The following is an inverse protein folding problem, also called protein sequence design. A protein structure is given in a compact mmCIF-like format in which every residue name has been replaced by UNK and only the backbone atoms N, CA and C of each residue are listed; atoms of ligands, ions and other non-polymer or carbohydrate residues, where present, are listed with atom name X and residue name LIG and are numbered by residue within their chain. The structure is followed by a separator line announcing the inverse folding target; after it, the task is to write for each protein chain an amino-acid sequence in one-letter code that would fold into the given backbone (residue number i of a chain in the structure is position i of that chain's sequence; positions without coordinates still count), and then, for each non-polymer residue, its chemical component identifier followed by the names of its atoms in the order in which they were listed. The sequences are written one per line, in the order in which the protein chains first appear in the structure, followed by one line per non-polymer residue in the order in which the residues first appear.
data_IF_124091807701
#
_entry.id   IF_124091807701
#
_cell.length_a   1.000
_cell.length_b   1.000
_cell.length_c   1.000
_cell.angle_alpha   90.00
_cell.angle_beta   90.00
_cell.angle_gamma   90.00
#
_symmetry.space_group_name_H-M   'P 1'
#
loop_
_entity.id
_entity.type
_entity.pdbx_description
1 polymer ?
#
# COMPACT_ATOMS: atom_id res chain seq x y z
N UNK A 1 15.26 14.32 13.00
CA UNK A 1 13.99 13.60 13.35
C UNK A 1 13.24 14.10 12.12
N UNK A 2 13.70 15.07 11.15
CA UNK A 2 13.16 15.48 9.98
C UNK A 2 13.34 14.33 8.90
N UNK A 3 14.92 13.48 8.67
CA UNK A 3 15.46 12.70 7.71
C UNK A 3 14.75 11.06 8.46
N UNK A 4 14.55 11.29 10.19
CA UNK A 4 13.88 9.95 10.28
C UNK A 4 12.35 9.64 9.78
N UNK A 5 11.88 11.02 10.16
CA UNK A 5 9.94 11.02 9.29
C UNK A 5 10.21 10.66 7.66
N UNK A 6 11.19 10.18 7.08
CA UNK A 6 11.15 10.13 5.37
C UNK A 6 11.70 8.99 5.72
N UNK A 7 12.22 8.13 6.45
CA UNK A 7 12.26 6.46 6.65
C UNK A 7 11.12 5.62 6.69
N UNK A 8 9.91 6.89 6.77
CA UNK A 8 8.64 5.71 6.50
C UNK A 8 8.38 5.29 5.58
N UNK A 9 8.88 5.46 4.11
CA UNK A 9 8.97 4.38 2.79
C UNK A 9 9.69 3.32 2.82
N UNK A 10 10.55 3.38 4.03
CA UNK A 10 11.75 2.23 3.49
C UNK A 10 11.38 1.06 4.78
N UNK A 11 9.98 1.53 5.40
CA UNK A 11 9.50 0.56 6.34
C UNK A 11 10.01 0.53 7.84
N UNK A 12 10.40 1.88 8.13
CA UNK A 12 11.36 2.10 9.58
C UNK A 12 9.73 2.63 10.19
N UNK A 13 9.05 2.54 11.24
CA UNK A 13 8.19 3.10 12.29
C UNK A 13 8.35 4.58 13.03
N UNK A 14 7.89 5.67 12.30
CA UNK A 14 7.69 6.83 12.71
C UNK A 14 6.59 8.01 12.85
N UNK A 15 6.47 8.76 13.34
CA UNK A 15 5.90 9.52 13.30
C UNK A 15 5.51 10.02 11.97
N UNK A 16 5.92 9.77 10.69
CA UNK A 16 5.89 9.52 9.80
C UNK A 16 4.64 8.87 8.72
N UNK A 17 4.55 7.75 9.45
CA UNK A 17 3.54 6.78 9.37
C UNK A 17 2.66 7.90 9.16
N UNK A 18 2.00 8.32 10.37
CA UNK A 18 0.50 8.86 10.50
C UNK A 18 0.54 10.01 9.27
N UNK A 19 1.34 10.80 9.12
CA UNK A 19 1.70 11.88 7.71
C UNK A 19 1.37 11.30 6.24
N UNK A 20 1.78 10.08 6.16
CA UNK A 20 1.72 9.44 4.84
C UNK A 20 0.58 8.51 4.85
N UNK A 21 0.08 7.67 5.81
CA UNK A 21 -1.38 7.26 5.68
C UNK A 21 -2.15 8.09 5.69
N UNK A 22 -2.27 9.29 6.53
CA UNK A 22 -2.95 10.62 6.24
C UNK A 22 -3.40 11.36 4.97
N UNK A 23 -1.75 11.40 4.07
CA UNK A 23 -2.00 11.83 2.85
C UNK A 23 -2.72 11.27 1.72
N UNK A 24 -2.39 9.15 1.91
CA UNK A 24 -2.75 8.49 1.35
C UNK A 24 -4.80 7.63 1.72
N UNK A 25 -4.85 8.37 3.05
CA UNK A 25 -6.75 8.42 2.98
C UNK A 25 -7.15 9.38 3.00
N UNK A 26 -6.54 10.27 2.53
CA UNK A 26 -6.89 11.61 2.45
C UNK A 26 -7.64 12.18 3.68
N UNK A 27 -7.18 11.81 4.98
CA UNK A 27 -7.22 12.05 6.59
C UNK A 27 -6.56 13.27 7.06
N UNK A 28 -6.90 14.65 6.94
CA UNK A 28 -5.93 15.42 7.30
C UNK A 28 -5.65 15.72 8.88
N UNK A 29 -6.62 14.90 9.58
CA UNK A 29 -6.08 15.04 11.36
C UNK A 29 -5.19 13.94 11.10
N UNK A 30 -4.91 13.12 10.62
CA UNK A 30 -3.98 11.96 10.66
C UNK A 30 -2.42 12.61 10.27
N UNK A 31 -2.42 13.57 9.60
CA UNK A 31 -1.29 14.67 8.69
C UNK A 31 -1.33 15.35 9.99
N UNK A 32 -2.14 16.42 10.13
CA UNK A 32 -1.70 17.06 11.08
C UNK A 32 -0.98 16.60 12.33
N UNK A 33 -1.81 15.43 12.90
CA UNK A 33 -1.24 14.83 14.04
C UNK A 33 0.30 14.58 14.02
N UNK A 34 0.76 14.00 12.88
CA UNK A 34 1.83 13.28 12.12
C UNK A 34 2.81 14.58 12.46
N UNK A 35 2.50 15.82 11.98
CA UNK A 35 3.13 16.74 11.43
C UNK A 35 3.42 17.32 13.15
N UNK A 36 2.41 17.93 13.98
CA UNK A 36 2.33 18.49 15.28
C UNK A 36 3.26 17.43 16.46
N UNK A 37 3.11 16.31 16.18
CA UNK A 37 3.82 14.97 17.19
C UNK A 37 5.16 15.13 16.64
N UNK A 38 5.80 15.28 15.19
CA UNK A 38 7.18 15.32 14.82
C UNK A 38 7.80 16.59 15.45
N UNK A 39 7.03 17.54 15.26
CA UNK A 39 7.62 19.11 15.56
C UNK A 39 7.74 19.41 16.94
N UNK A 40 6.81 18.66 17.86
CA UNK A 40 7.22 18.59 19.52
C UNK A 40 8.28 17.54 20.15
N UNK A 41 8.00 16.62 18.77
CA UNK A 41 9.30 15.69 19.92
C UNK A 41 10.66 16.53 19.38
N UNK A 42 10.90 17.27 18.21
CA UNK A 42 11.86 17.84 17.70
C UNK A 42 12.14 18.85 18.68
N UNK A 43 11.36 19.54 19.50
CA UNK A 43 11.49 20.69 19.92
C UNK A 43 12.18 20.25 21.42
N UNK A 44 11.24 19.38 21.78
CA UNK A 44 11.74 18.31 23.01
C UNK A 44 13.27 18.09 23.09
N UNK A 45 13.40 17.15 21.89
CA UNK A 45 14.86 16.73 22.22
C UNK A 45 15.87 17.89 22.14
N UNK A 46 15.47 18.79 21.42
CA UNK A 46 16.43 20.24 21.07
C UNK A 46 16.53 21.29 22.54
N UNK A 47 15.10 21.28 23.59
CA UNK A 47 15.41 21.87 24.82
C UNK A 47 16.78 20.84 25.31
N UNK A 48 16.41 19.57 25.67
CA UNK A 48 17.00 18.67 26.13
C UNK A 48 18.59 18.31 26.36
N UNK A 49 18.58 18.54 24.86
CA UNK A 49 20.59 19.10 24.68
C UNK A 49 20.71 19.85 24.60
N UNK A 50 19.56 21.27 24.46
CA UNK A 50 20.02 22.58 24.81
C UNK A 50 20.39 22.93 26.63
N UNK A 51 20.24 21.89 27.10
CA UNK A 51 19.86 21.93 29.20
C UNK A 51 21.20 20.92 28.87
N UNK A 52 21.77 20.04 28.48
CA UNK A 52 22.71 19.43 28.74
C UNK A 52 24.41 20.79 28.30
N UNK A 53 24.18 21.52 27.33
CA UNK A 53 24.97 22.23 26.86
C UNK A 53 25.51 23.52 27.80
N UNK A 54 23.98 24.16 28.32
CA UNK A 54 24.34 24.76 29.64
C UNK A 54 24.72 24.24 30.49
N UNK A 55 24.30 23.08 31.32
CA UNK A 55 24.69 22.49 32.26
C UNK A 55 26.56 22.55 32.04
N UNK A 56 26.59 22.01 31.11
CA UNK A 56 28.32 22.09 30.68
C UNK A 56 28.81 23.33 31.08
N UNK A 57 28.24 24.62 30.21
CA UNK A 57 28.65 26.02 29.77
C UNK A 57 29.26 26.44 31.78
N UNK A 58 28.11 25.84 32.46
CA UNK A 58 27.89 26.51 33.94
C UNK A 58 28.33 25.88 35.03
N UNK A 59 28.91 24.71 34.35
CA UNK A 59 29.48 23.13 35.72
C UNK A 59 28.18 22.72 36.27
N UNK A 60 27.08 22.38 35.86
CA UNK A 60 26.30 22.00 36.68
C UNK A 60 25.60 20.93 36.41
N UNK A 61 26.23 19.67 37.25
CA UNK A 61 25.31 18.48 37.35
C UNK A 61 24.61 18.02 37.92
N UNK A 62 24.07 18.44 37.47
CA UNK A 62 22.18 18.92 38.31
C UNK A 62 21.70 18.89 36.91
N UNK A 63 22.10 19.94 35.92
CA UNK A 63 21.09 20.25 34.73
C UNK A 63 21.71 19.40 33.52
N UNK A 64 23.07 18.82 33.68
CA UNK A 64 23.53 17.53 32.64
C UNK A 64 22.97 16.35 33.15
N UNK A 65 22.77 15.98 34.29
CA UNK A 65 22.03 14.53 34.53
C UNK A 65 20.31 14.86 34.42
N UNK A 66 19.98 15.98 34.64
CA UNK A 66 18.65 15.96 34.34
C UNK A 66 18.25 16.20 32.29
N UNK A 67 19.40 16.48 31.78
CA UNK A 67 19.15 16.20 30.35
C UNK A 67 19.13 15.24 30.04
N UNK A 68 20.23 14.21 30.29
CA UNK A 68 20.34 13.36 30.26
C UNK A 68 19.39 11.96 30.49
N UNK A 69 18.64 12.23 31.72
CA UNK A 69 17.73 11.60 31.82
C UNK A 69 16.48 12.09 31.14
N UNK A 70 15.85 13.05 31.03
CA UNK A 70 14.94 13.47 29.84
C UNK A 70 15.29 12.86 28.74
N UNK A 71 16.19 12.34 28.19
CA UNK A 71 16.70 12.27 26.60
C UNK A 71 16.20 10.45 27.00
N UNK A 72 17.30 10.11 27.97
CA UNK A 72 16.73 8.33 28.20
C UNK A 72 15.47 7.78 28.89
N UNK A 73 14.47 8.51 29.13
CA UNK A 73 13.11 8.67 29.25
C UNK A 73 12.78 8.87 28.12
N UNK A 74 12.71 9.86 27.14
CA UNK A 74 12.09 9.93 25.69
C UNK A 74 12.24 8.70 24.84
N UNK A 75 13.94 7.69 25.33
CA UNK A 75 14.49 6.83 24.30
C UNK A 75 13.23 5.51 24.74
N UNK A 76 13.61 5.48 26.27
CA UNK A 76 12.41 4.47 27.04
C UNK A 76 11.13 4.72 26.47
N UNK A 77 10.58 5.42 26.67
CA UNK A 77 8.82 5.76 26.44
C UNK A 77 8.84 5.49 24.66
N UNK A 78 9.61 5.77 23.40
CA UNK A 78 9.64 5.25 22.17
C UNK A 78 9.84 3.55 22.06
N UNK A 79 10.63 3.06 23.04
CA UNK A 79 10.83 1.68 22.85
C UNK A 79 10.15 0.71 23.37
N UNK A 80 9.17 0.64 24.42
CA UNK A 80 8.13 0.41 25.82
C UNK A 80 7.48 0.00 24.51
N UNK A 81 6.27 0.48 24.11
CA UNK A 81 5.25 0.10 23.43
C UNK A 81 5.61 -0.98 22.48
N UNK A 82 6.75 -1.30 21.90
CA UNK A 82 7.52 -2.35 20.95
C UNK A 82 7.34 -3.10 22.01
N UNK A 83 8.37 -2.80 22.95
CA UNK A 83 8.89 -4.26 23.89
C UNK A 83 7.55 -4.78 24.64
N UNK A 84 6.58 -3.91 24.87
CA UNK A 84 5.08 -4.56 25.81
C UNK A 84 4.36 -5.42 24.65
N UNK A 85 4.76 -4.91 23.36
CA UNK A 85 3.89 -5.96 22.16
C UNK A 85 4.37 -6.90 21.54
N UNK A 86 5.77 -7.22 22.37
CA UNK A 86 6.14 -8.61 21.98
C UNK A 86 5.90 -9.36 22.58
N UNK A 87 4.87 -9.84 23.31
CA UNK A 87 3.64 -10.51 23.80
C UNK A 87 3.17 -11.39 23.33
N UNK A 88 3.42 -12.46 22.03
CA UNK A 88 3.03 -13.44 22.28
C UNK A 88 1.40 -13.56 20.71
N UNK A 89 1.35 -12.47 20.14
CA UNK A 89 0.25 -12.42 19.03
C UNK A 89 0.65 -12.46 17.81
N UNK A 90 -0.51 -12.48 16.58
CA UNK A 90 0.21 -12.30 15.39
C UNK A 90 0.14 -11.08 15.02
N UNK A 91 1.43 -11.18 14.04
CA UNK A 91 1.55 -9.28 13.46
C UNK A 91 1.34 -9.68 11.75
N UNK A 92 0.05 -8.63 11.53
CA UNK A 92 -0.61 -8.96 10.39
C UNK A 92 0.53 -7.53 9.55
N UNK A 93 1.36 -7.34 8.15
CA UNK A 93 1.54 -6.63 7.68
C UNK A 93 1.08 -5.88 6.92
N UNK A 94 0.79 -4.61 6.16
CA UNK A 94 0.57 -3.72 5.50
C UNK A 94 1.22 -2.85 4.42
N UNK A 95 1.65 -2.78 3.41
CA UNK A 95 1.86 -1.36 2.41
C UNK A 95 1.05 -0.08 2.90
N UNK A 96 1.55 0.72 2.09
CA UNK A 96 1.04 2.59 2.73
C UNK A 96 0.20 2.73 2.16
N UNK A 97 -0.99 1.86 1.53
CA UNK A 97 -2.10 2.56 1.19
C UNK A 97 -3.60 1.17 1.07
N UNK A 98 -4.54 2.71 1.08
CA UNK A 98 -5.75 2.27 2.03
C UNK A 98 -6.37 1.11 1.49
N UNK A 99 -6.33 0.16 0.33
CA UNK A 99 -6.75 -1.56 0.26
C UNK A 99 -5.62 -2.34 1.21
N UNK A 100 -4.72 -1.83 1.15
CA UNK A 100 -3.58 -2.48 2.18
C UNK A 100 -4.26 -2.65 3.43
N UNK A 101 -4.53 -1.18 3.83
CA UNK A 101 -4.70 -1.29 5.40
C UNK A 101 -6.11 -2.00 5.65
N UNK A 102 -6.92 -1.91 4.95
CA UNK A 102 -8.56 -2.49 4.63
C UNK A 102 -8.01 -4.01 4.95
N UNK A 103 -7.81 -4.69 3.82
CA UNK A 103 -7.01 -5.91 3.80
C UNK A 103 -6.14 -6.43 5.36
N UNK A 104 -5.37 -5.96 5.90
CA UNK A 104 -5.11 -5.96 6.81
C UNK A 104 -5.63 -6.18 8.48
N UNK A 105 -6.77 -4.79 8.23
CA UNK A 105 -7.96 -5.14 9.28
C UNK A 105 -8.85 -6.38 9.27
N UNK A 106 -9.36 -6.76 7.90
CA UNK A 106 -10.11 -8.00 8.08
C UNK A 106 -9.07 -8.88 8.31
N UNK A 107 -7.83 -9.03 7.91
CA UNK A 107 -7.32 -10.35 8.79
C UNK A 107 -7.19 -10.56 10.38
N UNK A 108 -6.76 -9.24 10.67
CA UNK A 108 -6.79 -8.89 12.01
C UNK A 108 -7.92 -9.31 12.75
N UNK A 109 -9.38 -8.74 12.38
CA UNK A 109 -10.15 -9.05 12.65
C UNK A 109 -10.93 -10.81 12.40
N UNK A 110 -10.60 -11.18 11.13
CA UNK A 110 -10.50 -12.78 11.26
C UNK A 110 -10.06 -13.86 12.05
N UNK A 111 -8.65 -12.88 12.65
CA UNK A 111 -7.91 -13.81 13.78
C UNK A 111 -8.49 -13.26 14.92
N UNK A 112 -9.07 -12.41 15.18
CA UNK A 112 -9.93 -12.11 16.55
C UNK A 112 -10.66 -12.59 17.19
N UNK A 113 -11.64 -13.20 16.04
CA UNK A 113 -13.06 -13.37 15.51
C UNK A 113 -12.52 -15.54 16.30
N UNK A 114 -11.28 -15.73 16.02
CA UNK A 114 -11.14 -17.26 16.53
C UNK A 114 -10.31 -17.31 17.71
N UNK A 115 -10.20 -16.35 18.67
CA UNK A 115 -9.63 -15.59 19.46
C UNK A 115 -8.20 -15.58 20.05
N UNK A 116 -7.85 -15.09 18.72
CA UNK A 116 -6.25 -15.27 18.27
C UNK A 116 -5.69 -13.41 18.82
N UNK A 117 -4.50 -13.29 19.46
CA UNK A 117 -4.48 -11.79 19.41
C UNK A 117 -3.67 -11.52 18.76
N UNK A 118 -3.98 -10.56 17.62
CA UNK A 118 -3.65 -10.28 16.42
C UNK A 118 -3.60 -8.36 16.49
N UNK A 119 -2.44 -7.78 16.07
CA UNK A 119 -1.93 -7.09 15.68
C UNK A 119 -1.56 -6.78 14.54
N UNK A 120 -1.36 -4.96 14.12
CA UNK A 120 -1.15 -4.69 12.42
C UNK A 120 0.62 -3.98 12.62
N UNK A 121 0.94 -4.19 11.34
CA UNK A 121 2.06 -3.30 11.37
C UNK A 121 1.80 -2.75 9.81
N UNK A 122 1.19 -1.06 9.85
CA UNK A 122 1.02 -0.34 8.96
C UNK A 122 2.23 0.19 8.29
N UNK A 123 2.07 0.85 6.78
CA UNK A 123 3.12 1.69 6.39
C UNK A 123 4.42 0.94 5.79
N UNK A 124 4.49 -0.44 5.38
CA UNK A 124 5.49 -0.93 5.01
C UNK A 124 5.79 -0.82 3.59
N UNK A 125 7.19 -0.54 3.06
CA UNK A 125 7.43 -0.10 1.64
C UNK A 125 7.38 -1.56 0.91
N UNK A 126 7.34 -1.50 -0.30
CA UNK A 126 6.90 -2.60 -1.07
C UNK A 126 8.30 -3.46 -1.46
N UNK A 127 9.22 -3.06 -1.40
CA UNK A 127 11.19 -3.51 -0.81
C UNK A 127 11.44 -4.11 0.50
N UNK A 128 10.43 -3.99 1.22
CA UNK A 128 11.09 -4.33 2.71
C UNK A 128 9.59 -5.46 3.35
N UNK A 129 8.31 -5.17 2.65
CA UNK A 129 7.64 -5.53 3.17
C UNK A 129 7.79 -7.32 3.22
N UNK A 130 8.35 -7.38 2.27
CA UNK A 130 9.03 -9.14 1.72
C UNK A 130 10.07 -9.76 2.62
N UNK A 131 10.82 -9.05 2.90
CA UNK A 131 11.91 -9.07 4.11
C UNK A 131 11.48 -9.37 5.32
N UNK A 132 10.77 -8.41 5.50
CA UNK A 132 9.91 -8.70 6.62
C UNK A 132 9.26 -10.10 7.23
N UNK A 133 8.52 -10.33 6.25
CA UNK A 133 7.65 -11.78 6.30
C UNK A 133 8.74 -12.91 6.57
N UNK A 134 9.57 -13.07 5.68
CA UNK A 134 10.93 -13.97 5.43
C UNK A 134 11.47 -14.01 6.76
N UNK A 135 11.77 -12.85 7.38
CA UNK A 135 12.13 -12.71 8.51
C UNK A 135 11.39 -12.90 9.94
N UNK A 136 9.89 -13.11 9.62
CA UNK A 136 9.22 -13.57 10.54
C UNK A 136 8.70 -12.10 11.41
N UNK A 137 9.49 -11.12 10.99
CA UNK A 137 8.68 -10.15 11.94
C UNK A 137 7.45 -9.63 11.49
N UNK A 138 6.46 -9.97 10.58
CA UNK A 138 5.49 -9.84 10.74
C UNK A 138 4.69 -11.39 9.88
N UNK A 139 3.60 -11.97 10.36
CA UNK A 139 3.38 -12.96 9.90
C UNK A 139 2.25 -13.47 8.66
N UNK A 140 1.80 -12.48 8.29
CA UNK A 140 1.23 -12.37 7.35
C UNK A 140 0.70 -11.04 6.77
N UNK A 141 0.71 -11.23 4.87
CA UNK A 141 0.23 -10.04 5.03
C UNK A 141 -0.31 -10.17 2.79
N UNK A 142 -1.18 -9.12 2.02
CA UNK A 142 -1.09 -9.47 0.84
C UNK A 142 -0.47 -8.68 0.37
N UNK A 143 0.35 -9.09 -0.50
CA UNK A 143 0.95 -8.76 -1.68
C UNK A 143 0.06 -9.02 -3.60
N UNK A 144 0.71 -8.53 -3.97
CA UNK A 144 0.43 -8.95 -5.88
C UNK A 144 1.24 -9.59 -6.89
N UNK A 145 0.78 -10.02 -7.56
CA UNK A 145 1.41 -10.90 -8.22
C UNK A 145 2.45 -10.71 -8.67
N UNK A 146 2.47 -9.23 -9.80
CA UNK A 146 2.95 -8.50 -10.56
C UNK A 146 4.40 -7.78 -9.76
N UNK A 147 3.67 -7.15 -8.61
CA UNK A 147 4.84 -6.48 -7.61
C UNK A 147 5.67 -7.85 -7.41
N UNK A 148 5.62 -8.99 -6.84
CA UNK A 148 6.66 -9.83 -6.92
C UNK A 148 7.43 -10.32 -8.36
N UNK A 149 6.91 -10.48 -9.28
CA UNK A 149 6.96 -10.60 -10.46
C UNK A 149 8.35 -9.79 -11.33
N UNK A 150 7.84 -8.60 -11.14
CA UNK A 150 8.43 -7.30 -11.84
C UNK A 150 10.02 -7.31 -10.41
N UNK A 151 9.59 -6.76 -9.19
CA UNK A 151 10.52 -6.72 -7.92
C UNK A 151 11.16 -7.54 -7.37
N UNK A 152 10.94 -8.81 -7.47
CA UNK A 152 11.70 -9.86 -6.93
C UNK A 152 12.12 -10.81 -7.93
N UNK A 153 11.51 -11.23 -8.34
CA UNK A 153 11.73 -12.24 -9.64
C UNK A 153 12.55 -11.01 -10.97
N UNK A 154 12.91 -10.25 -10.95
CA UNK A 154 13.06 -9.38 -12.06
C UNK A 154 12.71 -9.77 -13.52
N UNK A 155 11.70 -9.96 -13.89
CA UNK A 155 11.14 -10.63 -14.74
C UNK A 155 10.32 -9.73 -15.80
N UNK A 156 10.01 -8.87 -17.05
CA UNK A 156 9.63 -8.19 -17.57
C UNK A 156 8.11 -8.49 -18.60
N UNK A 157 8.80 -9.74 -19.29
CA UNK A 157 7.57 -10.94 -19.83
C UNK A 157 6.32 -10.87 -19.26
N UNK A 158 5.21 -10.95 -19.90
CA UNK A 158 3.53 -11.21 -19.48
C UNK A 158 3.47 -12.52 -20.30
N UNK A 159 3.52 -14.04 -19.37
CA UNK A 159 3.25 -15.29 -19.24
C UNK A 159 1.46 -15.20 -18.64
N UNK A 160 0.67 -16.48 -19.39
CA UNK A 160 -0.77 -16.60 -18.31
C UNK A 160 -0.52 -16.21 -17.05
N UNK A 161 -1.97 -15.72 -16.57
CA UNK A 161 -1.65 -15.44 -15.18
C UNK A 161 -1.43 -16.67 -14.18
N UNK A 162 -2.43 -18.25 -14.88
CA UNK A 162 -1.55 -19.28 -14.01
C UNK A 162 -0.61 -19.53 -13.87
N UNK A 163 0.69 -19.55 -14.86
CA UNK A 163 1.40 -19.44 -15.21
C UNK A 163 2.64 -18.04 -14.01
N UNK A 164 1.94 -17.38 -13.86
CA UNK A 164 2.93 -15.79 -12.99
C UNK A 164 2.06 -16.52 -11.79
N UNK A 165 1.04 -17.17 -11.24
CA UNK A 165 0.72 -17.34 -10.27
C UNK A 165 1.66 -18.66 -9.63
N UNK A 166 1.66 -19.72 -10.07
CA UNK A 166 2.61 -21.10 -10.00
C UNK A 166 3.89 -20.52 -9.83
N UNK A 167 5.20 -20.23 -10.50
CA UNK A 167 5.97 -19.04 -10.38
C UNK A 167 6.21 -18.52 -9.09
N UNK A 168 5.42 -17.06 -9.51
CA UNK A 168 5.27 -16.69 -7.99
C UNK A 168 5.32 -17.30 -6.71
N UNK A 169 4.35 -18.34 -6.74
CA UNK A 169 4.45 -19.37 -5.66
C UNK A 169 5.68 -19.74 -5.05
N UNK A 170 6.21 -20.55 -6.24
CA UNK A 170 7.84 -21.26 -6.37
C UNK A 170 8.63 -20.84 -5.70
N UNK A 171 8.61 -19.34 -6.30
CA UNK A 171 9.74 -18.70 -6.19
C UNK A 171 9.88 -18.20 -4.37
N UNK A 172 8.14 -18.02 -4.03
CA UNK A 172 8.40 -17.59 -2.61
C UNK A 172 8.58 -18.55 -1.76
N UNK A 173 8.45 -19.88 -1.92
CA UNK A 173 8.78 -20.89 -0.76
C UNK A 173 10.17 -21.24 -0.67
N UNK A 174 10.53 -21.41 -2.08
CA UNK A 174 11.86 -22.04 -2.07
C UNK A 174 12.98 -21.00 -2.10
N UNK A 175 13.38 -19.79 -2.14
CA UNK A 175 13.81 -18.19 -1.80
C UNK A 175 14.03 -17.74 -0.85
N UNK A 176 12.64 -17.98 -0.07
CA UNK A 176 12.30 -17.61 1.19
C UNK A 176 11.42 -17.47 1.78
N UNK A 177 10.89 -19.23 2.10
CA UNK A 177 10.17 -20.14 2.34
C UNK A 177 9.07 -19.56 2.70
N UNK A 178 8.52 -18.80 2.26
CA UNK A 178 7.34 -17.99 2.49
C UNK A 178 6.02 -18.75 1.72
N UNK A 179 5.60 -18.70 2.58
CA UNK A 179 3.96 -19.89 2.10
C UNK A 179 2.66 -19.03 1.39
N UNK A 180 2.59 -18.94 -0.05
CA UNK A 180 1.50 -18.18 -0.50
C UNK A 180 0.30 -19.24 -0.46
N UNK A 181 -0.71 -18.45 0.02
CA UNK A 181 -1.99 -19.05 0.46
C UNK A 181 -2.79 -19.47 -0.40
N UNK A 182 -3.15 -18.19 -1.17
CA UNK A 182 -3.52 -18.51 -2.97
C UNK A 182 -4.06 -16.78 -2.87
N UNK A 183 -5.01 -16.59 -3.47
CA UNK A 183 -5.54 -15.26 -4.88
C UNK A 183 -6.97 -15.08 -3.98
N UNK A 184 -6.57 -13.97 -3.30
CA UNK A 184 -8.06 -13.27 -2.94
C UNK A 184 -9.44 -13.11 -3.63
N UNK A 185 -8.89 -13.33 -4.84
CA UNK A 185 -10.48 -13.53 -5.80
C UNK A 185 -10.15 -11.91 -6.57
N UNK A 186 -8.98 -11.48 -6.59
CA UNK A 186 -9.56 -9.95 -7.17
C UNK A 186 -7.87 -9.75 -7.78
N UNK A 187 -7.95 -8.42 -8.77
CA UNK A 187 -6.09 -7.85 -8.85
C UNK A 187 -6.11 -6.64 -8.96
N UNK A 188 -5.05 -5.95 -8.88
CA UNK A 188 -4.95 -4.92 -8.26
C UNK A 188 -3.70 -4.21 -9.71
N UNK A 189 -4.45 -4.24 -10.70
CA UNK A 189 -3.54 -4.25 -11.87
C UNK A 189 -3.09 -2.81 -12.13
N UNK A 190 -2.17 -2.11 -12.89
CA UNK A 190 -2.18 -0.98 -13.94
C UNK A 190 -3.07 -0.70 -14.81
N UNK A 191 -3.95 -0.21 -14.97
CA UNK A 191 -4.96 0.21 -16.20
C UNK A 191 -4.53 1.82 -16.95
N UNK A 192 -5.19 1.88 -18.25
CA UNK A 192 -5.46 2.93 -18.36
C UNK A 192 -6.94 3.63 -18.32
N UNK A 193 -7.48 4.37 -17.62
CA UNK A 193 -8.75 4.84 -17.58
C UNK A 193 -8.81 6.24 -18.28
N UNK A 194 -10.30 6.57 -18.33
CA UNK A 194 -10.68 8.02 -18.69
C UNK A 194 -11.87 8.05 -18.71
N UNK A 195 -12.30 9.45 -18.69
CA UNK A 195 -14.08 9.76 -18.69
C UNK A 195 -15.28 9.12 -19.42
N UNK A 196 -16.03 7.98 -19.08
CA UNK A 196 -16.83 7.75 -19.29
C UNK A 196 -17.68 8.22 -20.97
N UNK A 197 -18.25 9.06 -20.27
CA UNK A 197 -18.47 9.78 -21.35
C UNK A 197 -17.35 10.25 -22.84
N UNK A 198 -16.62 10.82 -22.43
CA UNK A 198 -15.20 11.25 -23.34
C UNK A 198 -15.49 9.77 -24.42
N UNK A 199 -15.15 8.70 -23.56
CA UNK A 199 -14.98 7.13 -24.12
C UNK A 199 -15.50 6.73 -24.66
N UNK A 200 -17.27 6.87 -24.46
CA UNK A 200 -18.29 6.60 -24.97
C UNK A 200 -18.46 7.83 -26.55
N UNK A 201 -18.27 8.86 -26.75
CA UNK A 201 -17.91 9.85 -27.93
C UNK A 201 -17.21 9.44 -28.72
N UNK A 202 -16.09 9.16 -28.46
CA UNK A 202 -15.16 8.86 -29.02
C UNK A 202 -14.34 6.89 -29.58
N UNK A 203 -15.81 6.44 -29.01
CA UNK A 203 -15.71 4.87 -29.06
C UNK A 203 -15.06 3.85 -28.80
N UNK A 204 -14.23 4.46 -27.83
CA UNK A 204 -12.62 3.77 -26.87
C UNK A 204 -13.43 2.62 -25.88
N UNK A 205 -12.85 1.85 -25.79
CA UNK A 205 -13.20 0.98 -24.85
C UNK A 205 -12.28 0.50 -23.94
N UNK A 206 -11.23 0.06 -25.31
CA UNK A 206 -9.82 -0.85 -25.07
C UNK A 206 -8.55 0.22 -25.07
N UNK A 207 -7.58 -0.14 -24.39
CA UNK A 207 -6.42 0.46 -25.07
C UNK A 207 -6.16 0.79 -26.82
N UNK A 208 -6.16 -0.15 -27.38
CA UNK A 208 -6.36 -0.62 -28.88
C UNK A 208 -6.89 0.06 -29.27
N UNK A 209 -8.17 0.73 -28.93
CA UNK A 209 -8.83 1.71 -29.49
C UNK A 209 -8.64 3.38 -29.18
N UNK A 210 -7.45 3.64 -28.40
CA UNK A 210 -6.90 4.75 -28.03
C UNK A 210 -5.35 5.44 -29.26
N UNK A 211 -5.44 4.65 -29.83
CA UNK A 211 -3.99 4.47 -30.99
C UNK A 211 -4.28 5.42 -31.68
N UNK A 212 -5.81 5.50 -32.79
CA UNK A 212 -5.92 6.89 -33.41
C UNK A 212 -6.07 8.08 -32.95
N UNK A 213 -6.14 7.89 -31.65
CA UNK A 213 -6.70 9.49 -30.99
C UNK A 213 -5.16 9.78 -30.34
N UNK A 214 -4.40 8.94 -30.35
CA UNK A 214 -3.58 9.23 -29.05
C UNK A 214 -2.74 10.46 -28.81
N UNK A 215 -2.01 11.11 -30.13
CA UNK A 215 -1.61 12.23 -30.62
C UNK A 215 -2.26 13.59 -30.29
N UNK A 216 -3.46 13.44 -30.40
CA UNK A 216 -4.33 14.46 -29.51
C UNK A 216 -4.63 14.58 -28.58
N UNK A 217 -4.73 13.42 -27.69
CA UNK A 217 -4.84 13.57 -25.95
C UNK A 217 -4.06 13.63 -24.76
N UNK A 218 -4.17 13.70 -23.89
CA UNK A 218 -3.09 13.86 -22.69
C UNK A 218 -3.24 12.62 -21.90
N UNK A 219 -2.05 11.72 -21.25
CA UNK A 219 -2.17 10.89 -20.39
C UNK A 219 -1.20 11.71 -19.32
N UNK A 220 -1.99 11.53 -17.95
CA UNK A 220 -1.78 11.53 -16.52
C UNK A 220 -0.77 10.28 -16.38
N UNK A 221 -0.01 10.36 -15.25
CA UNK A 221 0.56 9.06 -14.49
C UNK A 221 1.02 9.36 -13.37
N UNK A 222 1.09 8.79 -12.41
CA UNK A 222 1.99 8.73 -11.07
C UNK A 222 3.05 9.08 -11.51
N UNK A 223 4.60 9.46 -10.75
CA UNK A 223 5.82 9.52 -10.39
C UNK A 223 6.17 8.15 -10.95
N UNK A 224 6.00 6.95 -10.77
CA UNK A 224 6.85 5.49 -11.03
C UNK A 224 5.70 5.33 -12.43
N UNK A 225 4.97 5.53 -12.87
CA UNK A 225 4.36 5.08 -13.98
C UNK A 225 5.04 4.92 -15.25
N UNK A 226 5.34 6.60 -15.29
CA UNK A 226 5.94 6.50 -16.94
C UNK A 226 7.32 6.28 -16.67
N UNK A 227 7.91 5.63 -15.57
CA UNK A 227 9.47 4.74 -15.62
C UNK A 227 9.51 3.40 -15.52
N UNK A 228 8.34 3.02 -15.04
CA UNK A 228 7.44 1.37 -15.26
C UNK A 228 7.59 0.96 -16.07
N UNK A 229 7.73 -0.72 -15.99
CA UNK A 229 8.37 -1.77 -17.22
C UNK A 229 6.85 -1.53 -18.16
N UNK A 230 5.56 -1.26 -17.60
CA UNK A 230 4.39 -1.78 -17.71
C UNK A 230 3.95 -0.59 -19.06
N UNK A 231 4.44 0.97 -18.66
CA UNK A 231 4.72 1.86 -19.19
C UNK A 231 5.22 1.39 -20.93
N UNK A 232 6.46 1.35 -20.61
CA UNK A 232 7.06 0.95 -21.89
C UNK A 232 6.24 -0.17 -23.06
N UNK A 233 5.69 -1.14 -22.12
CA UNK A 233 5.20 -2.06 -23.02
C UNK A 233 3.47 -2.22 -23.35
N UNK A 234 3.06 -1.12 -22.97
CA UNK A 234 1.32 -0.79 -23.20
C UNK A 234 1.75 0.13 -24.25
N UNK A 235 3.21 1.10 -24.40
CA UNK A 235 3.39 1.93 -25.66
C UNK A 235 3.68 1.11 -26.64
N UNK A 236 4.43 0.42 -27.03
CA UNK A 236 4.83 -0.67 -27.78
C UNK A 236 4.14 -1.47 -27.83
N UNK A 237 3.39 -2.19 -27.37
CA UNK A 237 2.24 -3.53 -27.84
C UNK A 237 0.87 -2.46 -28.91
N UNK A 238 0.75 -1.31 -28.17
CA UNK A 238 -0.34 -0.69 -29.46
C UNK A 238 -0.13 0.84 -29.98
N UNK A 239 1.28 0.88 -29.85
CA UNK A 239 1.61 2.25 -30.46
C UNK A 239 1.53 3.38 -30.04
N UNK A 240 1.13 3.29 -29.10
CA UNK A 240 0.84 4.90 -28.36
C UNK A 240 2.17 6.32 -28.32
N UNK A 241 1.41 7.37 -28.70
CA UNK A 241 1.90 7.88 -28.74
C UNK A 241 1.15 9.19 -28.38
N UNK A 242 1.15 9.67 -26.68
CA UNK A 242 0.15 10.96 -26.67
C UNK A 242 0.65 12.17 -26.84
N UNK A 243 0.04 12.72 -27.30
CA UNK A 243 0.43 14.42 -27.77
C UNK A 243 1.12 15.66 -26.65
N UNK A 244 0.68 14.69 -25.10
CA UNK A 244 1.08 15.35 -24.19
C UNK A 244 1.14 14.13 -22.79
N UNK A 245 2.14 14.07 -22.52
CA UNK A 245 2.37 13.04 -21.01
C UNK A 245 2.18 14.45 -19.48
N UNK A 246 1.71 14.16 -18.41
CA UNK A 246 2.12 14.39 -17.35
C UNK A 246 1.86 13.72 -16.11
N UNK A 247 3.36 13.99 -15.32
CA UNK A 247 3.27 13.79 -14.03
C UNK A 247 2.74 14.24 -12.89
N UNK A 248 1.97 13.68 -12.18
CA UNK A 248 0.70 13.97 -11.32
C UNK A 248 0.85 12.98 -10.03
N UNK A 249 0.34 13.80 -9.03
CA UNK A 249 0.16 12.77 -7.79
C UNK A 249 -0.91 11.83 -7.67
N UNK A 250 -1.10 10.64 -7.66
CA UNK A 250 -2.06 9.58 -7.70
C UNK A 250 -3.69 10.27 -7.00
N UNK A 251 -3.68 11.09 -5.96
CA UNK A 251 -4.67 11.99 -5.60
C UNK A 251 -5.20 12.67 -6.67
N UNK A 252 -4.92 13.74 -7.37
CA UNK A 252 -5.33 14.42 -8.24
C UNK A 252 -5.11 14.00 -9.83
N UNK A 253 -4.95 12.54 -10.16
CA UNK A 253 -5.47 12.01 -11.42
C UNK A 253 -6.61 11.60 -11.87
N UNK A 254 -7.54 11.30 -10.36
CA UNK A 254 -8.69 11.42 -10.93
C UNK A 254 -9.55 12.09 -11.06
N UNK A 255 -9.70 13.39 -10.27
CA UNK A 255 -10.33 14.66 -10.12
C UNK A 255 -9.83 14.94 -11.15
N UNK A 256 -8.91 15.24 -11.65
CA UNK A 256 -8.11 15.81 -13.19
C UNK A 256 -8.78 15.64 -14.46
N UNK A 257 -8.82 14.00 -14.32
CA UNK A 257 -9.51 13.58 -15.56
C UNK A 257 -11.31 13.77 -15.30
N UNK A 258 -11.53 13.86 -14.24
CA UNK A 258 -13.18 14.11 -14.11
C UNK A 258 -13.34 15.73 -14.85
N UNK A 259 -12.52 16.39 -14.40
CA UNK A 259 -13.02 17.71 -15.10
C UNK A 259 -12.32 17.53 -16.66
N UNK A 260 -12.18 17.06 -16.89
CA UNK A 260 -11.25 17.20 -18.47
C UNK A 260 -10.20 18.18 -18.64
N UNK A 261 -9.31 17.95 -17.61
CA UNK A 261 -7.47 18.43 -17.07
C UNK A 261 -6.76 17.63 -18.19
N UNK A 262 -7.30 16.62 -18.24
CA UNK A 262 -6.37 15.09 -18.83
C UNK A 262 -7.48 14.26 -19.02
N UNK A 263 -7.13 13.52 -20.76
CA UNK A 263 -7.94 13.09 -21.11
C UNK A 263 -7.97 11.46 -20.80
N UNK A 264 -6.62 10.61 -20.13
CA UNK A 264 -6.45 9.47 -19.94
C UNK A 264 -5.39 9.63 -18.46
N UNK A 265 -5.66 8.87 -17.85
CA UNK A 265 -4.56 8.21 -16.75
C UNK A 265 -4.64 7.02 -16.69
N UNK A 266 -2.99 6.84 -15.60
CA UNK A 266 -2.63 5.76 -14.96
C UNK A 266 -3.79 5.26 -14.05
N UNK A 267 -4.36 4.35 -13.92
CA UNK A 267 -5.52 3.93 -12.82
C UNK A 267 -4.94 2.62 -12.20
N UNK A 268 -5.99 2.16 -11.58
CA UNK A 268 -5.68 0.44 -10.37
C UNK A 268 -7.06 -0.04 -10.57
N UNK A 269 -6.86 -1.23 -11.20
CA UNK A 269 -8.53 -1.51 -11.41
C UNK A 269 -9.08 -1.81 -10.33
N UNK A 270 -8.86 -1.80 -9.16
CA UNK A 270 -9.63 -2.18 -7.59
C UNK A 270 -9.63 -0.59 -7.08
N UNK A 271 -9.61 0.53 -7.83
CA UNK A 271 -9.27 1.61 -6.95
C UNK A 271 -11.11 2.23 -7.39
N UNK A 272 -11.57 2.90 -5.92
CA UNK A 272 -12.81 2.99 -6.11
C UNK A 272 -12.97 4.36 -6.36
N UNK A 273 -11.88 4.90 -6.45
CA UNK A 273 -12.44 6.53 -7.54
C UNK A 273 -12.92 6.42 -8.53
N UNK A 274 -12.92 5.86 -9.79
CA UNK A 274 -12.60 4.92 -10.64
C UNK A 274 -15.10 4.70 -10.97
N UNK A 275 -15.31 4.54 -10.31
CA UNK A 275 -16.64 4.67 -10.17
C UNK A 275 -17.58 6.32 -9.79
N UNK A 276 -16.32 6.57 -7.98
CA UNK A 276 -16.75 8.07 -7.51
C UNK A 276 -16.41 9.18 -8.98
N UNK A 277 -15.71 8.94 -9.90
CA UNK A 277 -15.45 10.29 -10.51
C UNK A 277 -15.96 9.69 -12.36
N UNK A 278 -17.08 8.77 -12.56
CA UNK A 278 -17.58 8.49 -13.34
C UNK A 278 -16.29 7.93 -14.89
N UNK A 279 -15.75 7.20 -14.32
CA UNK A 279 -14.27 6.61 -15.01
C UNK A 279 -14.56 5.44 -15.43
N UNK A 280 -13.84 5.39 -16.41
CA UNK A 280 -14.19 3.92 -17.49
C UNK A 280 -12.76 3.29 -17.53
N UNK A 281 -12.46 2.15 -16.98
CA UNK A 281 -11.02 1.06 -17.42
C UNK A 281 -10.85 0.88 -18.83
N UNK A 282 -9.84 0.73 -19.51
CA UNK A 282 -10.04 0.39 -20.64
C UNK A 282 -9.39 -1.04 -21.02
N UNK A 283 -10.16 -1.80 -21.29
CA UNK A 283 -9.57 -3.34 -21.84
C UNK A 283 -8.16 -3.30 -22.20
N UNK A 284 -7.42 -4.47 -21.54
CA UNK A 284 -5.56 -4.77 -22.33
C UNK A 284 -5.85 -5.56 -22.95
N UNK A 285 -6.71 -5.82 -24.69
CA UNK A 285 -6.73 -7.23 -24.99
C UNK A 285 -5.27 -8.06 -25.70
N UNK A 286 -4.36 -6.83 -26.00
CA UNK A 286 -2.69 -7.96 -26.25
C UNK A 286 -2.53 -8.50 -24.59
N UNK A 287 -2.65 -8.05 -23.40
CA UNK A 287 -2.46 -8.67 -22.03
C UNK A 287 -0.88 -7.94 -21.75
N UNK A 288 -0.67 -6.80 -22.25
CA UNK A 288 0.68 -5.64 -22.44
C UNK A 288 1.06 -5.72 -20.83
N UNK A 289 -0.24 -5.82 -19.82
CA UNK A 289 0.22 -5.35 -17.89
C UNK A 289 0.08 -6.85 -17.68
N UNK A 290 0.95 -7.41 -16.69
CA UNK A 290 1.37 -8.34 -16.49
C UNK A 290 -0.32 -8.34 -14.84
N UNK A 291 -0.15 -9.59 -14.70
CA UNK A 291 -1.65 -10.01 -13.90
C UNK A 291 -0.98 -9.26 -12.18
N UNK A 292 -1.93 -8.45 -11.51
CA UNK A 292 -1.47 -8.52 -10.26
C UNK A 292 -2.31 -8.79 -9.23
N UNK A 293 -2.91 -10.51 -9.00
CA UNK A 293 -3.60 -10.85 -8.68
C UNK A 293 -3.01 -10.41 -7.05
N UNK A 294 -4.55 -10.06 -5.93
CA UNK A 294 -4.02 -10.02 -4.68
C UNK A 294 -3.76 -11.73 -4.25
N UNK A 295 -2.76 -11.85 -3.49
CA UNK A 295 -2.46 -12.88 -2.54
C UNK A 295 -2.15 -12.88 -1.58
N UNK A 296 -2.67 -13.82 -0.71
CA UNK A 296 -2.12 -13.70 0.85
C UNK A 296 -0.96 -14.69 1.17
N UNK A 297 -0.09 -14.25 1.45
CA UNK A 297 1.65 -14.88 1.86
C UNK A 297 1.92 -14.51 3.13
N UNK A 298 1.92 -15.94 3.89
CA UNK A 298 2.49 -16.06 5.10
C UNK A 298 3.94 -16.35 5.66
N UNK A 299 4.40 -16.07 6.57
CA UNK A 299 5.29 -16.33 7.31
C UNK A 299 6.13 -17.28 7.06
N UNK A 300 7.26 -18.08 7.12
CA UNK A 300 8.17 -19.27 6.92
C UNK A 300 7.77 -19.84 8.37
N UNK A 301 7.55 -19.28 9.99
CA UNK A 301 7.42 -19.58 11.15
C UNK A 301 6.10 -20.07 11.13
N UNK A 302 5.04 -19.53 10.54
CA UNK A 302 4.05 -19.49 10.53
C UNK A 302 3.47 -20.64 9.71
N UNK A 303 4.01 -21.27 8.46
CA UNK A 303 3.84 -21.80 7.65
C UNK A 303 3.03 -23.35 7.42
N UNK A 304 3.30 -23.68 9.04
CA UNK A 304 2.19 -24.98 9.53
C UNK A 304 1.21 -24.56 11.09
N UNK A 305 1.25 -23.09 10.98
CA UNK A 305 0.41 -23.11 12.08
C UNK A 305 -1.05 -23.18 11.66
N UNK A 306 -1.67 -24.27 12.10
CA UNK A 306 -2.87 -25.03 11.78
C UNK A 306 -3.84 -23.79 11.85
N UNK A 307 -4.23 -23.33 13.63
CA UNK A 307 -5.14 -22.15 13.30
C UNK A 307 -5.25 -21.45 12.87
N UNK A 308 -3.74 -20.04 12.84
CA UNK A 308 -3.71 -19.22 11.88
C UNK A 308 -3.76 -19.16 10.48
N UNK A 309 -4.17 -20.75 10.01
CA UNK A 309 -4.12 -21.16 8.54
C UNK A 309 -5.87 -21.00 8.37
N UNK A 310 -6.35 -21.46 9.46
CA UNK A 310 -7.61 -22.18 9.09
C UNK A 310 -8.48 -20.52 8.98
N UNK A 311 -8.27 -19.87 10.22
CA UNK A 311 -8.49 -18.47 10.39
C UNK A 311 -8.77 -17.64 9.16
N UNK A 312 -7.54 -17.55 8.46
CA UNK A 312 -7.13 -17.06 7.37
C UNK A 312 -7.55 -17.58 5.78
N UNK A 313 -7.63 -18.69 5.78
CA UNK A 313 -8.15 -19.51 4.83
C UNK A 313 -9.85 -19.13 3.65
N UNK A 314 -10.64 -18.84 4.37
CA UNK A 314 -12.20 -18.30 4.03
C UNK A 314 -11.82 -16.97 3.03
N UNK A 315 -10.59 -16.57 3.52
CA UNK A 315 -10.22 -15.02 2.15
C UNK A 315 -9.66 -15.49 0.58
N UNK A 316 -9.29 -16.59 0.87
CA UNK A 316 -8.77 -17.36 -0.27
C UNK A 316 -9.87 -17.29 -1.24
N UNK A 317 -9.75 -16.61 -2.72
CA UNK A 317 -11.07 -16.46 -3.47
C UNK A 317 -12.28 -15.83 -3.20
N UNK A 318 -12.45 -15.15 -2.23
CA UNK A 318 -14.01 -14.62 -1.27
C UNK A 318 -13.87 -13.34 -1.41
N UNK A 319 -13.04 -12.24 -2.29
CA UNK A 319 -13.32 -10.96 -2.66
C UNK A 319 -13.22 -10.78 -4.17
N UNK A 320 -14.38 -10.63 -4.94
CA UNK A 320 -14.48 -9.66 -6.31
C UNK A 320 -13.93 -8.70 -6.37
N UNK A 321 -13.17 -8.37 -7.71
CA UNK A 321 -12.80 -7.02 -7.77
C UNK A 321 -13.76 -5.73 -7.33
N UNK A 322 -15.41 -5.96 -7.86
CA UNK A 322 -16.37 -4.81 -7.74
C UNK A 322 -16.25 -4.24 -6.49
N UNK A 323 -16.63 -5.81 -5.16
CA UNK A 323 -16.64 -5.89 -3.92
C UNK A 323 -14.94 -4.97 -3.63
N UNK A 324 -13.79 -5.19 -3.60
CA UNK A 324 -12.82 -4.25 -3.44
C UNK A 324 -12.51 -2.94 -3.80
N UNK A 325 -13.67 -2.98 -5.14
CA UNK A 325 -13.95 -0.92 -5.22
C UNK A 325 -14.99 -0.16 -4.74
N UNK A 326 -15.60 -1.05 -4.21
CA UNK A 326 -16.68 -0.39 -3.02
C UNK A 326 -16.08 -0.24 -1.94
N UNK A 327 -15.25 -1.32 -1.57
CA UNK A 327 -14.27 -1.16 0.08
C UNK A 327 -13.58 -0.10 -0.11
N UNK A 328 -12.89 0.27 -1.50
CA UNK A 328 -11.54 1.36 -1.76
C UNK A 328 -12.05 2.36 -1.67
N UNK A 329 -13.76 2.27 -2.50
CA UNK A 329 -14.69 3.80 -2.59
C UNK A 329 -15.05 4.34 -1.06
N UNK A 330 -15.43 3.28 -0.05
CA UNK A 330 -16.27 3.78 1.16
C UNK A 330 -14.81 4.31 1.74
N UNK A 331 -13.56 3.90 2.03
CA UNK A 331 -12.30 4.20 2.35
C UNK A 331 -11.84 5.84 2.21
N UNK A 332 -11.67 5.86 0.61
CA UNK A 332 -11.84 7.21 -0.27
C UNK A 332 -12.88 8.66 0.23
N UNK A 333 -13.92 7.57 0.58
CA UNK A 333 -14.44 8.67 1.15
C UNK A 333 -14.84 9.05 2.85
N UNK A 334 -14.22 8.53 3.55
CA UNK A 334 -13.94 8.96 4.81
C UNK A 334 -14.15 8.00 5.77
N UNK A 335 -14.13 6.56 5.08
CA UNK A 335 -14.30 5.16 6.15
C UNK A 335 -13.00 5.13 6.65
N UNK A 336 -13.17 4.66 7.81
CA UNK A 336 -11.72 4.11 8.60
C UNK A 336 -11.29 2.87 8.06
N UNK A 337 -10.25 2.15 7.74
CA UNK A 337 -10.14 0.74 7.16
C UNK A 337 -10.92 -0.52 7.94
N UNK A 338 -10.85 0.02 9.62
CA UNK A 338 -11.50 -1.16 10.18
C UNK A 338 -13.34 -0.94 10.44
N UNK A 339 -13.92 -0.02 9.72
CA UNK A 339 -15.15 0.39 9.70
C UNK A 339 -15.59 -0.82 8.30
N UNK A 340 -14.27 -0.62 7.24
CA UNK A 340 -14.17 -1.16 5.76
C UNK A 340 -14.04 -2.43 5.69
N UNK A 341 -13.29 -2.58 6.53
CA UNK A 341 -12.77 -4.14 6.67
C UNK A 341 -14.48 -5.21 7.32
N UNK A 342 -14.99 -4.36 8.38
CA UNK A 342 -16.33 -5.08 9.38
C UNK A 342 -17.56 -5.52 8.22
N UNK A 343 -17.68 -4.03 7.40
CA UNK A 343 -18.52 -4.54 6.61
C UNK A 343 -17.99 -5.28 5.28
N UNK A 344 -16.72 -5.56 4.43
CA UNK A 344 -16.43 -6.47 3.95
C UNK A 344 -16.39 -7.71 4.41
N UNK A 345 -15.82 -7.94 5.97
CA UNK A 345 -16.20 -9.37 6.33
C UNK A 345 -17.30 -9.74 6.39
N UNK A 346 -17.94 -8.90 6.63
CA UNK A 346 -19.82 -9.05 6.88
C UNK A 346 -20.40 -9.39 5.04
N UNK A 347 -19.98 -9.22 4.35
CA UNK A 347 -20.53 -9.27 3.00
C UNK A 347 -19.67 -10.76 2.10
N UNK A 348 -18.47 -11.05 2.27
CA UNK A 348 -17.63 -12.36 1.91
C UNK A 348 -18.17 -13.23 3.34
N UNK A 349 -18.89 -13.42 3.95
CA UNK A 349 -19.45 -14.72 4.83
C UNK A 349 -20.62 -14.75 4.92
N UNK A 350 -21.42 -13.95 3.83
CA UNK A 350 -22.76 -14.86 3.02
C UNK A 350 -22.05 -15.57 1.86
#
# INVERSE_FOLDING_TARGET
IGTATLSTPIGQTSLGNYIFAGLQTQNWVFVLFGCVAAAVLALLVDQLLALIERGYAVRSRARMAAGAAGLALTLVAALLPNALRAGGGYIIGAKSFSEQYILAALMQDRLRSHGLAAGRRDGLGSAVIVDALAAGNIDAYVDYTGTIWANQLKRTDVPPRAEVLKEVGSWLKAKRGIRMLGGLGFENAYALAMKREQALKLGIRSIADLAPYASGLSVAGDFEFFSRPEWKAIREAYGLSFGRERQMQAEFMYPAAAAGEVDVISAYTSDGRIAEYDLVVLDDPKQAIPPYDAILLVSPRRANDAVFLEALRPLVGAIDVETMREANRRASTGATPEAVARWLGERIGK
#
